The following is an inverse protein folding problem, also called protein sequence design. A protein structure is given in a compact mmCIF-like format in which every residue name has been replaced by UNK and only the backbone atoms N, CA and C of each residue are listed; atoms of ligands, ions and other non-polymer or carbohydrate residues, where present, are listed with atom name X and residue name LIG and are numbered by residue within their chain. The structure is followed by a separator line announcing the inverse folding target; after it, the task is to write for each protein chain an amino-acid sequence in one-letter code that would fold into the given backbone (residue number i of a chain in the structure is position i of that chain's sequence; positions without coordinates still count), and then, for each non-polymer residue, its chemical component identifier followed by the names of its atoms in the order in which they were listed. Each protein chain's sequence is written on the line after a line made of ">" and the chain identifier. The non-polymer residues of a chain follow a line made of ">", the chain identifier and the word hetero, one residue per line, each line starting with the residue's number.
data_IF_286453340345
#
_entry.id   IF_286453340345
#
_cell.length_a   1.000
_cell.length_b   1.000
_cell.length_c   1.000
_cell.angle_alpha   90.00
_cell.angle_beta   90.00
_cell.angle_gamma   90.00
#
_symmetry.space_group_name_H-M   'P 1'
#
loop_
_entity.id
_entity.type
_entity.pdbx_description
1 polymer ?
#
# COMPACT_ATOMS: atom_id res chain seq x y z
N UNK A 1 -11.35 -8.38 9.82
CA UNK A 1 -11.47 -7.61 7.78
C UNK A 1 -10.95 -8.24 6.92
N UNK A 2 -11.23 -8.04 5.36
CA UNK A 2 -10.76 -8.85 4.88
C UNK A 2 -10.53 -7.13 3.65
N UNK A 3 -9.18 -7.32 3.25
CA UNK A 3 -8.75 -6.44 2.00
C UNK A 3 -8.80 -7.23 0.88
N UNK A 4 -8.87 -6.40 -0.34
CA UNK A 4 -8.69 -7.29 -1.47
C UNK A 4 -6.98 -6.13 -2.36
N UNK A 5 -5.93 -7.17 -2.70
CA UNK A 5 -4.55 -6.43 -3.33
C UNK A 5 -4.47 -6.71 -5.07
N UNK A 6 -3.90 -5.75 -5.46
CA UNK A 6 -3.26 -6.16 -6.92
C UNK A 6 -2.02 -6.44 -6.48
N UNK A 7 -1.60 -7.89 -7.03
CA UNK A 7 -0.59 -8.72 -7.02
C UNK A 7 0.27 -8.73 -8.38
N UNK A 8 1.55 -8.40 -8.58
CA UNK A 8 1.95 -9.01 -10.10
C UNK A 8 3.31 -8.89 -9.48
N UNK A 9 4.26 -9.78 -10.43
CA UNK A 9 5.68 -9.78 -10.53
C UNK A 9 6.23 -9.23 -11.46
N UNK A 10 7.17 -8.32 -11.31
CA UNK A 10 7.89 -7.98 -12.27
C UNK A 10 9.29 -8.23 -12.04
N UNK A 11 10.01 -8.71 -13.11
CA UNK A 11 11.22 -9.70 -12.83
C UNK A 11 11.24 -10.69 -11.76
N UNK A 12 12.46 -9.99 -11.14
CA UNK A 12 12.92 -10.53 -9.44
C UNK A 12 11.53 -10.05 -8.12
N UNK A 13 11.03 -8.66 -8.46
CA UNK A 13 10.17 -8.50 -7.21
C UNK A 13 8.53 -8.94 -7.88
N UNK A 14 7.90 -8.95 -6.54
CA UNK A 14 6.86 -8.62 -6.49
C UNK A 14 5.92 -7.23 -6.11
N UNK A 15 5.56 -7.13 -6.71
CA UNK A 15 4.67 -5.30 -6.20
C UNK A 15 3.29 -5.48 -5.98
N UNK A 16 2.37 -5.44 -4.58
CA UNK A 16 1.57 -5.20 -4.96
C UNK A 16 1.05 -3.58 -4.02
N UNK A 17 -0.47 -3.53 -3.95
CA UNK A 17 -1.15 -2.20 -3.49
C UNK A 17 -2.81 -2.84 -3.03
N UNK A 18 -2.76 -2.20 -1.94
CA UNK A 18 -4.76 -2.54 -1.13
C UNK A 18 -5.31 -2.06 -1.98
N UNK A 19 -6.50 -2.24 -2.62
CA UNK A 19 -7.91 -1.57 -3.13
C UNK A 19 -8.47 -0.98 -2.70
N UNK A 20 -8.85 -1.72 -1.42
CA UNK A 20 -9.83 -1.08 -0.52
C UNK A 20 -9.19 -0.07 0.42
N UNK A 21 -7.88 -0.34 0.53
CA UNK A 21 -7.19 0.97 1.19
C UNK A 21 -5.67 1.54 0.53
N UNK A 22 -6.65 2.32 -0.02
CA UNK A 22 -5.39 3.23 -1.11
C UNK A 22 -4.27 3.79 -0.13
N UNK A 23 -3.04 3.90 -0.92
CA UNK A 23 -2.02 4.35 -0.17
C UNK A 23 -1.20 3.09 0.98
N UNK A 24 -2.02 1.86 0.79
CA UNK A 24 -0.98 1.04 1.64
C UNK A 24 -0.45 0.23 0.23
N UNK A 25 0.89 0.01 -0.28
CA UNK A 25 1.57 -0.82 -0.87
C UNK A 25 3.04 -0.97 -0.43
N UNK A 26 3.53 -2.03 -1.00
CA UNK A 26 4.45 -2.56 -0.70
C UNK A 26 5.31 -3.17 -2.44
N UNK A 27 6.90 -3.67 -1.79
CA UNK A 27 7.48 -4.57 -3.13
C UNK A 27 8.51 -5.58 -2.44
N UNK A 28 8.77 -6.62 -2.52
CA UNK A 28 9.48 -7.94 -2.11
C UNK A 28 9.48 -8.49 -3.10
N UNK A 29 11.00 -9.87 -2.78
CA UNK A 29 11.34 -10.31 -3.26
C UNK A 29 11.02 -12.16 -3.59
N UNK A 30 9.80 -11.70 -2.58
CA UNK A 30 8.71 -13.35 -2.75
C UNK A 30 7.18 -12.97 -2.66
N UNK A 31 6.76 -13.79 -3.15
CA UNK A 31 5.16 -13.11 -2.95
C UNK A 31 4.57 -13.22 -1.57
N UNK A 32 5.05 -14.29 -0.44
CA UNK A 32 4.92 -14.29 0.73
C UNK A 32 4.92 -13.08 1.53
N UNK A 33 6.23 -12.68 1.23
CA UNK A 33 7.24 -11.22 1.80
C UNK A 33 5.87 -9.95 1.65
N UNK A 34 5.79 -10.48 0.57
CA UNK A 34 4.80 -9.51 -0.29
C UNK A 34 3.48 -9.12 0.20
N UNK A 35 2.90 -10.19 0.96
CA UNK A 35 1.71 -10.50 1.55
C UNK A 35 1.54 -9.83 3.10
N UNK A 36 2.99 -10.20 3.16
CA UNK A 36 3.27 -10.14 4.76
C UNK A 36 3.40 -8.01 4.93
N UNK A 37 4.30 -8.01 4.17
CA UNK A 37 4.07 -6.20 4.10
C UNK A 37 3.29 -5.49 3.99
N UNK A 38 2.30 -5.92 3.13
CA UNK A 38 0.98 -5.43 3.02
C UNK A 38 -0.04 -5.55 3.98
N UNK A 39 0.40 -6.47 5.07
CA UNK A 39 -0.73 -6.22 6.43
C UNK A 39 -0.16 -5.57 7.24
N UNK A 40 1.41 -5.47 7.43
CA UNK A 40 2.14 -4.35 8.09
C UNK A 40 1.69 -3.02 7.65
N UNK A 41 1.89 -3.22 6.31
CA UNK A 41 1.43 -1.44 6.06
C UNK A 41 -0.38 -1.16 6.27
N UNK A 42 -0.96 -1.98 5.99
CA UNK A 42 -2.54 -1.82 6.37
C UNK A 42 -2.94 -1.52 8.09
N UNK A 43 -2.15 -2.51 9.23
CA UNK A 43 -2.12 -2.65 10.25
C UNK A 43 -1.74 -0.89 10.73
N UNK A 44 -0.28 -0.18 10.08
CA UNK A 44 0.52 0.80 10.31
C UNK A 44 -0.65 1.99 10.26
N UNK A 45 -1.37 1.61 8.77
CA UNK A 45 -1.74 3.22 8.44
C UNK A 45 -3.79 3.44 9.03
N UNK A 46 -3.68 2.00 9.76
CA UNK A 46 -5.31 2.07 10.40
C UNK A 46 -4.97 2.74 11.60
N UNK A 47 -3.84 2.19 12.13
CA UNK A 47 -3.54 3.03 13.14
C UNK A 47 -3.45 4.59 13.92
N UNK A 48 -2.79 5.02 12.53
CA UNK A 48 -2.00 5.94 12.49
C UNK A 48 -3.14 7.16 12.78
N UNK A 49 -2.68 7.85 14.11
CA UNK A 49 -4.23 9.05 14.33
C UNK A 49 -4.46 9.92 13.74
N UNK A 50 -3.30 10.71 12.97
CA UNK A 50 -2.99 11.67 12.41
C UNK A 50 -3.45 11.65 10.84
N UNK A 51 -3.88 10.83 10.43
CA UNK A 51 -4.73 10.52 9.16
C UNK A 51 -5.95 11.19 9.31
N UNK A 52 -6.82 11.12 10.28
CA UNK A 52 -8.12 10.97 11.11
C UNK A 52 -8.16 12.67 11.10
N UNK A 53 -7.04 13.22 11.02
CA UNK A 53 -7.12 15.31 11.56
C UNK A 53 -6.37 15.91 10.97
N UNK A 54 -5.89 15.38 9.64
CA UNK A 54 -5.03 16.24 9.01
C UNK A 54 -5.39 16.44 7.61
N UNK A 55 -5.85 17.46 6.65
CA UNK A 55 -5.79 17.93 5.55
C UNK A 55 -5.05 17.58 4.55
N UNK A 56 -4.31 17.21 3.95
CA UNK A 56 -3.12 16.47 3.18
C UNK A 56 -3.11 17.89 2.31
N UNK A 57 -2.05 18.15 1.65
CA UNK A 57 -1.47 19.26 1.01
C UNK A 57 -1.83 18.23 -0.58
N UNK A 58 -2.87 18.71 -1.13
CA UNK A 58 -2.95 17.07 -2.55
C UNK A 58 -2.46 18.80 -3.47
N UNK A 59 -1.46 18.14 -4.27
CA UNK A 59 -0.66 18.87 -5.63
C UNK A 59 -0.66 17.64 -6.54
N UNK A 60 -1.49 18.61 -7.81
CA UNK A 60 -1.42 18.42 -9.42
C UNK A 60 -0.17 17.59 -9.56
N UNK A 61 0.31 16.72 -9.86
CA UNK A 61 1.73 16.49 -10.55
C UNK A 61 1.52 15.99 -11.99
N UNK A 62 1.77 16.99 -13.13
CA UNK A 62 1.54 17.12 -14.40
C UNK A 62 3.20 15.90 -14.95
N UNK A 63 2.42 14.99 -15.86
CA UNK A 63 3.45 13.75 -16.54
C UNK A 63 3.83 14.52 -17.51
N UNK A 64 4.71 14.12 -18.27
CA UNK A 64 5.17 14.55 -19.72
C UNK A 64 4.86 13.05 -20.78
#
# INVERSE_FOLDING_TARGET
>A
MNYHAHIEQDGEWWIGYLMDLPGVNAQEKSRQELIESLKIGARDMLDYPALKSRQPDLVTVEMA
#
